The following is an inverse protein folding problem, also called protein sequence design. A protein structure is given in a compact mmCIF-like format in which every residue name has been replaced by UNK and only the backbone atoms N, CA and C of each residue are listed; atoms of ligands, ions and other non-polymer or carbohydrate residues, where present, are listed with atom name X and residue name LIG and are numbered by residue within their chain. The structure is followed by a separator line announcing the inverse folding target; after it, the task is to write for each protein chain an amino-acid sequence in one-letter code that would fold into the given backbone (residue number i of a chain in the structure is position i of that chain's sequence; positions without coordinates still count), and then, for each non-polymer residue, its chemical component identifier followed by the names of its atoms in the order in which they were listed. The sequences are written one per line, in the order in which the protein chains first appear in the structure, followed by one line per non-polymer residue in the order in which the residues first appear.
data_IF_988720528062
#
_entry.id   IF_988720528062
#
_cell.length_a   1.000
_cell.length_b   1.000
_cell.length_c   1.000
_cell.angle_alpha   90.00
_cell.angle_beta   90.00
_cell.angle_gamma   90.00
#
_symmetry.space_group_name_H-M   'P 1'
#
loop_
_entity.id
_entity.type
_entity.pdbx_description
1 polymer ?
#
# COMPACT_ATOMS: atom_id res chain seq x y z
N UNK A 1 11.78 34.78 35.40
CA UNK A 1 12.25 33.19 35.40
C UNK A 1 11.05 32.26 35.03
N UNK A 2 10.29 32.10 36.40
CA UNK A 2 8.69 31.56 36.17
C UNK A 2 8.08 31.85 35.08
N UNK A 3 8.07 33.15 34.66
CA UNK A 3 6.82 33.22 33.59
C UNK A 3 7.29 32.83 31.83
N UNK A 4 8.56 33.18 32.02
CA UNK A 4 9.07 32.46 30.53
C UNK A 4 9.69 30.96 30.54
N UNK A 5 9.05 30.28 31.88
CA UNK A 5 9.08 28.63 31.54
C UNK A 5 7.79 28.22 31.37
N UNK A 6 6.71 28.64 31.90
CA UNK A 6 5.49 28.86 31.96
C UNK A 6 5.03 28.64 29.97
N UNK A 7 5.37 30.47 29.69
CA UNK A 7 4.99 30.28 28.43
C UNK A 7 6.20 29.37 27.16
N UNK A 8 7.44 28.54 28.02
CA UNK A 8 7.95 27.66 26.72
C UNK A 8 7.28 26.83 26.80
N UNK A 9 6.74 26.10 28.37
CA UNK A 9 5.84 24.72 28.53
C UNK A 9 4.70 25.04 27.58
N UNK A 10 3.64 25.74 27.75
CA UNK A 10 2.93 26.09 26.76
C UNK A 10 2.86 25.99 25.33
N UNK A 11 3.92 26.90 24.87
CA UNK A 11 4.30 26.52 23.28
C UNK A 11 4.82 25.66 22.59
N UNK A 12 4.95 24.51 23.79
CA UNK A 12 5.21 23.00 23.32
C UNK A 12 4.15 22.30 23.27
N UNK A 13 3.33 22.40 24.77
CA UNK A 13 1.89 21.99 24.75
C UNK A 13 1.68 22.09 23.10
N UNK A 14 1.30 23.14 22.88
CA UNK A 14 0.51 23.58 21.83
C UNK A 14 1.21 22.92 20.64
N UNK A 15 2.69 23.05 20.30
CA UNK A 15 3.06 22.31 19.25
C UNK A 15 2.62 20.54 19.27
N UNK A 16 2.82 19.97 20.15
CA UNK A 16 2.41 18.75 20.72
C UNK A 16 1.26 18.38 20.07
N UNK A 17 0.10 19.07 20.75
CA UNK A 17 -1.18 18.98 20.39
C UNK A 17 -1.56 19.25 18.76
N UNK A 18 -1.35 20.36 18.40
CA UNK A 18 -1.27 20.73 16.91
C UNK A 18 -0.82 19.86 16.08
N UNK A 19 0.36 19.08 15.89
CA UNK A 19 0.88 18.50 15.56
C UNK A 19 0.23 16.52 15.56
N UNK A 20 0.27 15.90 16.44
CA UNK A 20 -0.68 14.75 17.15
C UNK A 20 -2.06 14.72 16.62
N UNK A 21 -2.88 15.85 16.56
CA UNK A 21 -4.35 16.14 16.77
C UNK A 21 -4.43 16.23 15.14
N UNK A 22 -3.45 16.23 14.29
CA UNK A 22 -3.63 16.43 12.70
C UNK A 22 -3.12 15.07 12.22
N UNK A 23 -2.87 14.12 12.85
CA UNK A 23 -2.29 12.74 12.73
C UNK A 23 -3.19 11.65 11.91
N UNK A 24 -4.09 11.88 13.16
CA UNK A 24 -5.45 11.15 12.54
C UNK A 24 -6.40 11.50 11.65
N UNK A 25 -6.29 12.81 10.75
CA UNK A 25 -6.50 13.18 9.36
C UNK A 25 -6.01 12.37 8.23
N UNK A 26 -4.80 12.12 8.47
CA UNK A 26 -3.64 11.60 7.35
C UNK A 26 -3.34 10.46 7.65
N UNK A 27 -4.34 9.20 8.02
CA UNK A 27 -4.12 7.88 7.75
C UNK A 27 -4.61 7.60 6.42
N UNK A 28 -3.94 7.63 5.50
CA UNK A 28 -3.77 6.93 4.02
C UNK A 28 -3.85 5.64 4.50
N UNK A 29 -5.10 4.96 3.47
CA UNK A 29 -5.04 3.34 3.95
C UNK A 29 -3.96 2.67 3.17
N UNK A 30 -3.06 1.93 3.81
CA UNK A 30 -2.15 1.06 3.13
C UNK A 30 -3.08 0.42 1.92
N UNK A 31 -1.98 0.71 0.33
CA UNK A 31 -2.32 0.25 -0.68
C UNK A 31 -2.49 -1.83 -0.77
N UNK A 32 -3.41 -1.92 -1.40
CA UNK A 32 -3.86 -3.06 -1.34
C UNK A 32 -2.66 -3.59 -2.25
N UNK A 33 -1.72 -4.87 -1.91
CA UNK A 33 -0.99 -4.96 -2.97
C UNK A 33 -1.25 -6.31 -3.09
N UNK A 34 -2.00 -7.02 -2.76
CA UNK A 34 -3.32 -8.32 -2.95
C UNK A 34 -3.96 -8.19 -4.02
N UNK A 35 -4.50 -6.82 -4.61
CA UNK A 35 -5.75 -7.15 -5.71
C UNK A 35 -4.98 -5.99 -6.77
N UNK A 36 -5.64 -6.05 -8.20
CA UNK A 36 -5.33 -6.44 -9.32
C UNK A 36 -7.05 -4.90 -9.49
N UNK A 37 -6.59 -4.12 -9.99
CA UNK A 37 -7.65 -3.29 -10.37
C UNK A 37 -7.82 -3.35 -11.74
N UNK A 38 -9.28 -3.56 -12.13
CA UNK A 38 -9.58 -3.91 -13.98
C UNK A 38 -10.45 -2.81 -14.56
N UNK A 39 -10.13 -1.46 -14.93
CA UNK A 39 -11.46 -0.86 -15.41
C UNK A 39 -11.64 -1.46 -16.97
N UNK A 40 -12.61 -1.54 -17.67
CA UNK A 40 -13.10 -1.83 -19.31
C UNK A 40 -13.72 -0.85 -19.58
N UNK A 41 -13.52 -0.82 -20.65
CA UNK A 41 -14.38 0.37 -21.79
C UNK A 41 -14.43 -0.52 -23.31
N UNK A 42 -15.68 -0.57 -23.54
CA UNK A 42 -16.00 -1.41 -24.78
C UNK A 42 -16.18 -2.62 -25.06
N UNK A 43 -16.21 -2.99 -23.90
CA UNK A 43 -16.37 -5.08 -23.54
C UNK A 43 -17.39 -5.04 -24.97
N UNK A 44 -17.01 -6.42 -25.25
CA UNK A 44 -17.83 -7.21 -26.18
C UNK A 44 -19.27 -7.43 -25.24
N UNK A 45 -20.20 -7.17 -26.07
CA UNK A 45 -21.90 -7.64 -26.01
C UNK A 45 -22.06 -9.07 -24.60
N UNK A 46 -22.40 -8.84 -23.75
CA UNK A 46 -22.51 -10.45 -22.80
C UNK A 46 -21.62 -10.58 -22.33
N UNK A 47 -20.29 -9.34 -21.94
CA UNK A 47 -19.29 -9.54 -21.25
C UNK A 47 -20.04 -9.87 -19.25
N UNK A 48 -20.02 -10.89 -18.68
CA UNK A 48 -20.43 -10.80 -17.36
C UNK A 48 -19.30 -10.47 -16.51
N UNK A 49 -17.58 -11.09 -16.34
CA UNK A 49 -16.74 -10.67 -16.14
C UNK A 49 -15.29 -10.56 -17.20
N UNK A 50 -14.25 -10.35 -15.90
CA UNK A 50 -13.14 -10.48 -16.88
C UNK A 50 -11.95 -11.16 -16.46
N UNK A 51 -10.95 -11.65 -16.75
CA UNK A 51 -9.65 -12.42 -16.28
C UNK A 51 -8.25 -11.67 -16.72
N UNK A 52 -7.54 -12.19 -15.89
CA UNK A 52 -5.83 -11.70 -16.32
C UNK A 52 -5.52 -13.25 -17.17
N UNK A 53 -4.99 -13.00 -18.44
CA UNK A 53 -4.06 -14.15 -18.77
C UNK A 53 -2.55 -13.87 -18.37
N UNK A 54 -2.26 -14.83 -18.30
CA UNK A 54 -0.37 -14.69 -18.16
C UNK A 54 0.09 -16.18 -19.54
N UNK A 55 1.30 -15.02 -19.89
CA UNK A 55 1.74 -16.06 -20.58
C UNK A 55 2.20 -17.47 -20.03
N UNK A 56 2.06 -18.70 -20.82
CA UNK A 56 2.43 -19.87 -20.37
C UNK A 56 3.84 -19.69 -20.70
N UNK A 57 4.55 -21.12 -19.55
CA UNK A 57 5.71 -21.02 -18.86
C UNK A 57 6.17 -22.90 -18.29
N UNK A 58 6.94 -23.13 -19.12
CA UNK A 58 7.42 -24.17 -18.90
C UNK A 58 8.01 -24.80 -17.11
N UNK A 59 7.20 -25.08 -16.41
CA UNK A 59 7.39 -24.99 -14.79
C UNK A 59 7.18 -23.79 -14.08
N UNK A 60 5.63 -23.37 -14.50
CA UNK A 60 5.42 -22.33 -13.88
C UNK A 60 5.20 -22.64 -12.35
N UNK A 61 5.87 -21.68 -11.74
CA UNK A 61 5.80 -22.01 -10.33
C UNK A 61 4.65 -21.31 -9.54
N UNK A 62 3.64 -20.49 -10.34
CA UNK A 62 2.36 -20.26 -9.61
C UNK A 62 1.08 -21.51 -10.37
N UNK A 63 1.56 -22.23 -11.27
CA UNK A 63 0.64 -22.84 -12.16
C UNK A 63 -0.04 -24.01 -11.00
N UNK A 64 -1.14 -24.01 -11.41
CA UNK A 64 -1.99 -25.23 -10.24
C UNK A 64 -1.25 -26.55 -10.76
N UNK A 65 -1.19 -27.71 -9.62
CA UNK A 65 -0.70 -28.88 -9.62
C UNK A 65 -1.54 -30.05 -10.66
N UNK A 66 -1.15 -30.72 -11.16
CA UNK A 66 -2.22 -31.76 -11.68
C UNK A 66 -3.13 -32.34 -11.34
N UNK A 67 -4.32 -32.07 -11.64
CA UNK A 67 -5.51 -32.59 -10.76
C UNK A 67 -6.27 -31.54 -9.80
N UNK A 68 -5.04 -30.54 -9.28
CA UNK A 68 -6.04 -29.06 -7.89
C UNK A 68 -7.03 -28.74 -9.31
N UNK A 69 -7.99 -28.18 -8.46
CA UNK A 69 -9.46 -27.88 -9.08
C UNK A 69 -8.99 -26.34 -8.61
N UNK A 70 -9.29 -24.75 -9.46
CA UNK A 70 -9.05 -23.95 -9.13
C UNK A 70 -10.13 -23.05 -8.61
N UNK A 71 -9.89 -22.34 -7.22
CA UNK A 71 -10.55 -22.02 -5.95
C UNK A 71 -10.47 -20.45 -6.37
N UNK A 72 -11.49 -20.49 -7.04
CA UNK A 72 -11.93 -19.00 -7.73
C UNK A 72 -13.43 -18.38 -7.74
N UNK A 73 -13.74 -18.11 -6.24
CA UNK A 73 -15.15 -17.39 -6.67
C UNK A 73 -14.92 -15.93 -7.57
N UNK A 74 -16.64 -16.35 -8.07
CA UNK A 74 -16.57 -15.30 -9.02
C UNK A 74 -18.28 -14.52 -9.01
N UNK A 75 -17.67 -13.14 -8.82
CA UNK A 75 -19.22 -12.30 -8.13
C UNK A 75 -19.35 -11.47 -9.72
N UNK A 76 -20.30 -10.99 -9.82
CA UNK A 76 -20.76 -9.93 -10.75
C UNK A 76 -22.38 -9.87 -11.09
N UNK A 77 -22.16 -8.21 -11.07
CA UNK A 77 -23.16 -7.80 -10.67
C UNK A 77 -24.23 -7.54 -12.18
N UNK A 78 -25.27 -8.66 -12.63
CA UNK A 78 -26.16 -7.99 -13.51
C UNK A 78 -27.19 -6.32 -13.21
N UNK A 79 -26.85 -6.24 -15.00
CA UNK A 79 -27.61 -4.77 -14.89
C UNK A 79 -29.25 -4.73 -14.34
N UNK A 80 -29.38 -4.60 -14.00
CA UNK A 80 -30.72 -4.07 -12.91
C UNK A 80 -31.25 -4.57 -11.71
N UNK A 81 -30.23 -5.04 -10.85
CA UNK A 81 -29.57 -5.77 -9.49
C UNK A 81 -29.15 -4.81 -8.75
N UNK A 82 -29.35 -4.86 -7.38
CA UNK A 82 -29.02 -4.50 -6.67
C UNK A 82 -27.78 -5.54 -5.79
N UNK A 83 -27.72 -6.75 -6.05
CA UNK A 83 -27.41 -7.65 -6.12
C UNK A 83 -26.24 -8.22 -6.70
N UNK A 84 -25.20 -9.37 -5.90
CA UNK A 84 -24.11 -9.67 -6.94
C UNK A 84 -24.60 -10.87 -6.94
N UNK A 85 -24.54 -11.40 -8.20
CA UNK A 85 -24.42 -12.91 -8.21
C UNK A 85 -23.44 -13.53 -8.58
N UNK A 86 -23.54 -15.06 -7.77
CA UNK A 86 -21.98 -15.89 -7.59
C UNK A 86 -21.91 -16.81 -9.55
N UNK A 87 -20.83 -16.87 -9.50
CA UNK A 87 -20.92 -17.65 -10.82
C UNK A 87 -20.26 -19.07 -10.39
N UNK A 88 -20.52 -20.32 -10.51
CA UNK A 88 -20.05 -21.67 -10.19
C UNK A 88 -19.67 -21.48 -11.56
N UNK A 89 -18.17 -21.94 -11.66
CA UNK A 89 -18.02 -21.91 -12.98
C UNK A 89 -17.00 -23.46 -12.83
N UNK A 90 -17.09 -24.68 -13.80
CA UNK A 90 -15.90 -25.93 -13.21
C UNK A 90 -15.16 -25.69 -14.32
N UNK A 91 -13.75 -26.47 -14.19
CA UNK A 91 -12.51 -26.83 -15.11
C UNK A 91 -13.33 -26.61 -16.61
N UNK A 92 -14.20 -26.91 -17.01
CA UNK A 92 -14.51 -27.31 -18.26
C UNK A 92 -15.35 -26.60 -19.09
N UNK A 93 -15.25 -25.33 -18.30
CA UNK A 93 -15.36 -23.88 -19.08
C UNK A 93 -14.48 -23.63 -19.67
N UNK A 94 -15.39 -22.16 -20.63
CA UNK A 94 -14.22 -21.86 -21.79
C UNK A 94 -12.75 -21.34 -21.52
N UNK A 95 -13.02 -20.28 -20.38
CA UNK A 95 -11.75 -19.47 -19.97
C UNK A 95 -10.87 -20.96 -19.32
N UNK A 96 -11.23 -21.40 -18.43
CA UNK A 96 -10.56 -22.49 -17.83
C UNK A 96 -9.81 -23.85 -19.06
N UNK A 97 -10.31 -23.66 -19.98
CA UNK A 97 -9.48 -24.61 -21.28
C UNK A 97 -8.77 -23.53 -22.15
N UNK A 98 -9.19 -22.41 -21.76
CA UNK A 98 -8.32 -21.39 -22.81
C UNK A 98 -6.67 -21.74 -23.13
N UNK A 99 -5.91 -22.06 -23.93
CA UNK A 99 -4.59 -21.87 -24.38
C UNK A 99 -4.43 -21.25 -25.83
N UNK A 100 -3.75 -20.26 -26.05
CA UNK A 100 -3.41 -19.41 -26.94
C UNK A 100 -1.90 -19.43 -27.02
N UNK A 101 -0.83 -19.78 -25.45
CA UNK A 101 -0.08 -19.55 -25.27
C UNK A 101 0.16 -18.63 -23.92
N UNK A 102 -1.52 -18.50 -23.60
CA UNK A 102 -1.52 -17.59 -22.23
C UNK A 102 -2.50 -18.58 -21.42
N UNK A 103 -3.33 -18.34 -20.38
CA UNK A 103 -4.09 -19.24 -19.30
C UNK A 103 -4.08 -18.37 -18.52
N UNK A 104 -5.64 -18.58 -17.73
CA UNK A 104 -6.22 -17.82 -16.97
C UNK A 104 -5.67 -17.57 -15.72
N UNK A 105 -5.73 -16.74 -15.29
CA UNK A 105 -4.99 -16.36 -13.66
C UNK A 105 -6.10 -17.12 -12.42
N UNK A 106 -7.38 -16.76 -12.82
CA UNK A 106 -8.24 -17.52 -11.82
C UNK A 106 -8.73 -19.28 -12.39
N UNK A 107 -8.32 -19.59 -13.54
CA UNK A 107 -8.58 -21.49 -13.47
C UNK A 107 -7.07 -21.76 -13.10
N UNK A 108 -5.95 -21.04 -13.42
CA UNK A 108 -4.83 -21.90 -14.12
C UNK A 108 -3.89 -22.10 -13.09
N UNK A 109 -4.02 -21.09 -12.28
CA UNK A 109 -2.74 -20.38 -11.51
C UNK A 109 -3.15 -20.18 -9.42
N UNK A 110 -2.55 -20.89 -8.99
CA UNK A 110 -2.64 -20.63 -7.60
C UNK A 110 -3.50 -19.42 -7.07
N UNK A 111 -2.38 -18.45 -7.37
CA UNK A 111 -2.47 -17.40 -6.29
C UNK A 111 -3.95 -16.50 -6.06
N UNK A 112 -4.83 -16.67 -7.82
CA UNK A 112 -5.92 -15.93 -7.66
C UNK A 112 -6.69 -16.75 -6.86
N UNK A 113 -7.92 -15.31 -5.71
CA UNK A 113 -8.84 -16.16 -5.36
C UNK A 113 -10.55 -15.70 -5.41
N UNK A 114 -10.42 -14.46 -6.09
CA UNK A 114 -11.49 -14.10 -6.35
C UNK A 114 -12.14 -12.86 -7.78
N UNK A 115 -12.99 -12.78 -8.35
CA UNK A 115 -12.76 -11.56 -9.53
C UNK A 115 -14.71 -11.14 -8.58
N UNK A 116 -14.70 -9.82 -7.93
CA UNK A 116 -16.05 -9.13 -8.56
C UNK A 116 -15.78 -8.03 -9.32
N UNK A 117 -16.92 -8.22 -10.45
CA UNK A 117 -17.05 -7.49 -11.84
C UNK A 117 -18.24 -6.78 -11.90
N UNK A 118 -18.16 -5.54 -11.96
CA UNK A 118 -19.69 -4.93 -12.06
C UNK A 118 -19.90 -3.54 -13.42
N UNK A 119 -20.43 -3.61 -13.90
CA UNK A 119 -20.61 -2.23 -15.05
C UNK A 119 -19.31 -1.67 -15.75
N UNK A 120 -17.97 -2.84 -15.85
CA UNK A 120 -16.43 -2.45 -16.67
C UNK A 120 -15.53 -2.36 -15.86
N UNK A 121 -15.98 -1.97 -14.08
CA UNK A 121 -15.22 -2.46 -12.94
C UNK A 121 -14.83 -3.82 -12.35
N UNK A 122 -13.45 -4.36 -13.01
CA UNK A 122 -13.33 -5.45 -12.30
C UNK A 122 -11.72 -5.44 -10.77
N UNK A 123 -12.38 -6.28 -9.62
CA UNK A 123 -11.66 -5.78 -8.74
C UNK A 123 -11.10 -7.81 -8.14
N UNK A 124 -10.20 -7.70 -8.56
CA UNK A 124 -9.19 -9.13 -8.37
C UNK A 124 -8.58 -9.44 -7.35
N UNK A 125 -8.96 -10.24 -6.62
CA UNK A 125 -7.97 -10.47 -4.87
C UNK A 125 -7.07 -11.90 -5.74
N UNK A 126 -6.46 -11.62 -5.30
CA UNK A 126 -5.22 -12.52 -4.78
C UNK A 126 -4.75 -12.81 -3.35
N UNK A 127 -3.70 -14.25 -3.48
CA UNK A 127 -3.46 -14.62 -1.83
C UNK A 127 -2.72 -13.30 -1.44
N UNK A 128 -2.98 -13.55 -0.35
CA UNK A 128 -1.78 -12.83 1.10
C UNK A 128 -0.62 -13.33 0.86
N UNK A 129 -0.50 -14.39 0.53
CA UNK A 129 0.81 -15.00 0.46
C UNK A 129 1.55 -14.49 -1.00
N UNK A 130 1.00 -14.26 -1.97
CA UNK A 130 2.11 -13.48 -3.68
C UNK A 130 1.74 -11.40 -3.54
N UNK A 131 2.56 -10.88 -3.69
CA UNK A 131 2.54 -9.87 -4.39
C UNK A 131 2.25 -9.90 -5.33
N UNK A 132 1.50 -8.71 -5.76
CA UNK A 132 1.11 -8.67 -7.28
C UNK A 132 2.41 -8.09 -7.89
N UNK A 133 3.47 -7.79 -7.44
CA UNK A 133 4.78 -7.14 -7.98
C UNK A 133 5.73 -8.53 -8.11
N UNK A 134 5.65 -9.62 -7.64
CA UNK A 134 6.13 -10.75 -7.75
C UNK A 134 5.92 -11.63 -8.84
N UNK A 135 4.00 -11.51 -9.41
CA UNK A 135 3.46 -12.03 -10.38
C UNK A 135 3.51 -11.93 -11.94
N UNK A 136 3.66 -10.85 -11.60
CA UNK A 136 3.46 -9.30 -12.90
C UNK A 136 5.23 -9.37 -13.37
N UNK A 137 6.29 -9.87 -12.21
CA UNK A 137 7.47 -9.62 -12.71
C UNK A 137 8.38 -11.18 -13.10
N UNK A 138 7.21 -12.22 -12.60
CA UNK A 138 7.63 -13.18 -12.99
C UNK A 138 6.98 -13.66 -14.69
N UNK A 139 5.51 -13.45 -14.43
CA UNK A 139 5.37 -13.52 -16.07
C UNK A 139 5.76 -12.89 -17.24
N UNK A 140 5.93 -11.19 -16.74
CA UNK A 140 6.43 -10.21 -17.31
C UNK A 140 5.60 -9.76 -18.37
N UNK A 141 4.03 -10.20 -19.22
CA UNK A 141 3.34 -10.10 -20.14
C UNK A 141 1.88 -10.66 -19.47
N UNK A 142 1.05 -10.19 -19.93
CA UNK A 142 -0.38 -10.80 -19.83
C UNK A 142 -1.42 -9.83 -20.76
N UNK A 143 -2.59 -10.01 -20.76
CA UNK A 143 -4.18 -9.96 -21.22
C UNK A 143 -5.07 -9.75 -20.48
N UNK A 144 -6.11 -9.62 -21.01
CA UNK A 144 -7.41 -9.31 -20.37
C UNK A 144 -8.45 -10.45 -21.28
N UNK A 145 -8.84 -10.88 -20.62
CA UNK A 145 -10.09 -12.51 -21.46
C UNK A 145 -11.51 -11.26 -20.96
N UNK A 146 -12.38 -10.91 -21.77
CA UNK A 146 -13.89 -10.57 -21.57
C UNK A 146 -14.56 -12.37 -21.66
N UNK A 147 -15.46 -12.75 -20.74
CA UNK A 147 -16.08 -13.86 -20.51
C UNK A 147 -17.46 -13.73 -20.24
N UNK A 148 -18.52 -14.82 -21.04
CA UNK A 148 -20.00 -14.16 -20.87
C UNK A 148 -20.36 -15.15 -19.67
N UNK A 149 -21.18 -15.02 -18.87
CA UNK A 149 -21.98 -15.91 -17.83
C UNK A 149 -21.55 -17.44 -17.71
N UNK A 150 -20.99 -18.36 -18.66
CA UNK A 150 -20.98 -19.82 -18.65
C UNK A 150 -19.09 -19.80 -18.62
N UNK A 151 -18.26 -18.65 -18.50
CA UNK A 151 -17.17 -18.43 -18.78
C UNK A 151 -16.57 -18.77 -20.40
N UNK A 152 -17.25 -18.61 -21.26
CA UNK A 152 -16.60 -18.60 -22.57
C UNK A 152 -15.92 -17.60 -22.58
N UNK A 153 -15.30 -17.61 -23.77
CA UNK A 153 -13.95 -16.47 -23.71
C UNK A 153 -14.66 -15.62 -24.86
N UNK A 154 -15.20 -14.66 -24.97
CA UNK A 154 -15.78 -13.61 -25.97
C UNK A 154 -14.88 -12.99 -26.95
N UNK A 155 -13.36 -11.87 -26.14
CA UNK A 155 -12.71 -11.56 -26.83
C UNK A 155 -11.58 -11.52 -25.37
N UNK A 156 -10.20 -11.47 -26.21
CA UNK A 156 -8.73 -11.63 -25.57
C UNK A 156 -8.21 -9.77 -26.23
N UNK A 157 -7.75 -9.26 -25.07
CA UNK A 157 -6.90 -8.01 -25.27
C UNK A 157 -5.70 -8.23 -26.08
N UNK A 158 -5.10 -7.01 -26.76
CA UNK A 158 -3.76 -7.57 -26.91
C UNK A 158 -2.29 -7.17 -25.81
N UNK A 159 -2.16 -8.27 -25.92
CA UNK A 159 -0.54 -8.37 -24.98
C UNK A 159 0.10 -7.20 -24.50
N UNK A 160 0.39 -6.17 -22.99
CA UNK A 160 1.00 -5.67 -22.48
C UNK A 160 2.47 -6.53 -21.50
N UNK A 161 3.54 -5.60 -22.30
CA UNK A 161 4.75 -6.09 -21.26
C UNK A 161 4.54 -5.37 -19.48
N UNK A 162 4.73 -5.89 -19.00
CA UNK A 162 4.82 -5.39 -17.31
C UNK A 162 6.59 -4.94 -17.33
N UNK A 163 6.09 -3.96 -17.20
CA UNK A 163 7.65 -3.10 -16.36
C UNK A 163 8.05 -3.86 -15.19
N UNK A 164 9.39 -4.77 -14.60
CA UNK A 164 10.02 -4.95 -13.72
C UNK A 164 9.78 -4.17 -12.54
N UNK A 165 8.89 -4.08 -11.46
CA UNK A 165 8.85 -3.35 -10.50
C UNK A 165 9.30 -3.88 -8.79
N UNK A 166 10.21 -3.60 -8.50
CA UNK A 166 10.60 -3.62 -7.30
C UNK A 166 10.31 -3.31 -5.64
N UNK A 167 9.34 -2.03 -6.06
CA UNK A 167 8.17 -1.62 -4.63
C UNK A 167 7.04 -2.38 -4.80
N UNK A 168 6.21 -2.51 -3.92
CA UNK A 168 5.12 -2.80 -3.79
C UNK A 168 4.00 -1.87 -4.43
N UNK A 169 3.04 -2.27 -5.25
CA UNK A 169 2.79 -1.30 -5.97
C UNK A 169 1.13 -2.06 -6.36
N UNK A 170 0.02 -1.27 -6.43
CA UNK A 170 -1.16 -2.09 -6.75
C UNK A 170 -1.30 -1.87 -8.69
N UNK A 171 -1.66 -2.40 -9.20
CA UNK A 171 -1.82 -3.14 -10.62
C UNK A 171 -3.59 -2.07 -10.84
N UNK A 172 -3.45 -1.19 -11.83
CA UNK A 172 -4.35 -0.51 -12.19
C UNK A 172 -4.57 -1.05 -14.24
N UNK A 173 -5.22 -1.58 -14.05
CA UNK A 173 -5.55 -2.65 -15.53
C UNK A 173 -6.65 -1.57 -16.27
N UNK A 174 -6.21 -0.54 -17.37
CA UNK A 174 -7.53 -0.49 -18.56
C UNK A 174 -7.58 -0.99 -19.53
N UNK A 175 -8.26 -1.66 -19.58
CA UNK A 175 -8.63 -2.68 -21.32
C UNK A 175 -9.81 -1.52 -21.95
N UNK A 176 -9.81 -1.48 -23.32
CA UNK A 176 -10.49 -1.18 -24.18
C UNK A 176 -10.81 -1.56 -25.38
N UNK A 177 -11.61 -2.73 -25.34
CA UNK A 177 -11.99 -3.20 -26.85
C UNK A 177 -10.72 -4.17 -26.53
N UNK A 178 -10.38 -4.36 -27.49
CA UNK A 178 -8.79 -4.84 -27.78
C UNK A 178 -7.76 -4.04 -26.85
N UNK A 179 -7.33 -3.33 -26.83
CA UNK A 179 -6.25 -2.38 -26.22
C UNK A 179 -5.74 -2.38 -24.59
N UNK A 180 -5.37 -2.27 -24.85
CA UNK A 180 -4.94 -2.47 -23.21
C UNK A 180 -3.16 -1.65 -23.30
N UNK A 181 -3.49 -0.71 -21.45
CA UNK A 181 -2.64 -0.45 -20.30
C UNK A 181 -2.71 -0.49 -19.07
N UNK A 182 -1.46 -0.04 -18.45
CA UNK A 182 -1.73 -0.47 -16.79
C UNK A 182 -1.02 0.93 -16.44
N UNK A 183 -1.17 0.78 -14.77
CA UNK A 183 -0.53 1.71 -14.05
C UNK A 183 -0.10 1.21 -13.01
N UNK A 184 1.03 1.39 -12.09
CA UNK A 184 1.34 1.43 -11.07
C UNK A 184 1.18 2.57 -9.84
N UNK A 185 0.24 1.82 -8.70
CA UNK A 185 0.06 2.84 -7.69
C UNK A 185 0.86 2.20 -6.35
N UNK A 186 2.41 3.25 -6.38
CA UNK A 186 3.24 2.65 -5.65
C UNK A 186 2.78 2.94 -4.05
N UNK A 187 2.33 2.14 -3.30
CA UNK A 187 2.51 2.30 -1.83
C UNK A 187 3.02 3.76 -1.51
N UNK A 188 2.56 4.63 -0.79
CA UNK A 188 2.89 5.95 -0.07
C UNK A 188 3.91 5.78 0.86
N UNK A 189 5.76 6.17 0.90
CA UNK A 189 6.23 5.44 1.77
C UNK A 189 6.08 6.26 3.51
N UNK A 190 4.86 6.00 3.64
CA UNK A 190 4.51 6.82 5.21
C UNK A 190 5.61 6.14 6.33
N UNK A 191 6.38 5.07 6.54
CA UNK A 191 7.41 4.85 7.07
C UNK A 191 8.26 6.01 7.44
N UNK A 192 8.73 6.05 6.16
CA UNK A 192 9.69 6.98 6.15
C UNK A 192 9.36 8.47 6.46
N UNK A 193 8.40 8.56 6.24
CA UNK A 193 7.54 9.82 7.04
C UNK A 193 7.36 10.13 8.67
N UNK A 194 6.81 9.09 8.65
CA UNK A 194 6.51 8.96 10.48
C UNK A 194 7.97 8.49 10.81
N UNK A 195 9.34 8.04 10.66
CA UNK A 195 10.36 8.19 10.88
C UNK A 195 11.05 9.81 11.08
N UNK A 196 10.71 10.27 9.45
CA UNK A 196 11.38 11.72 9.41
C UNK A 196 10.72 12.55 10.98
N UNK A 197 9.13 12.57 11.01
CA UNK A 197 8.22 13.15 11.67
C UNK A 197 8.70 12.94 13.15
N UNK A 198 8.96 11.55 13.43
CA UNK A 198 9.41 11.05 15.17
C UNK A 198 10.95 12.16 15.47
N UNK A 199 12.34 11.53 14.33
CA UNK A 199 13.46 12.91 14.82
C UNK A 199 13.05 13.95 14.80
N UNK A 200 12.17 15.02 13.84
CA UNK A 200 11.97 16.65 14.07
C UNK A 200 11.08 16.91 15.41
N UNK A 201 9.52 16.07 15.66
CA UNK A 201 9.04 16.61 16.57
C UNK A 201 9.52 15.86 18.11
N UNK A 202 10.02 14.38 17.80
CA UNK A 202 10.91 14.03 19.48
C UNK A 202 12.19 13.86 19.55
N UNK A 203 12.45 13.72 18.51
CA UNK A 203 14.03 13.76 18.83
C UNK A 203 15.05 14.87 18.86
N UNK A 204 14.26 15.63 18.23
CA UNK A 204 15.18 17.17 17.75
C UNK A 204 15.52 17.94 19.17
N UNK A 205 13.65 18.10 19.66
CA UNK A 205 13.17 18.43 20.64
C UNK A 205 13.87 18.64 22.21
N UNK A 206 13.83 16.82 22.23
CA UNK A 206 14.52 16.42 23.69
C UNK A 206 15.92 16.58 23.95
N UNK A 207 16.95 16.68 22.44
CA UNK A 207 18.36 16.65 22.37
C UNK A 207 18.35 18.51 22.78
N UNK A 208 17.62 19.21 22.19
CA UNK A 208 17.65 20.40 22.64
C UNK A 208 17.28 20.83 24.23
N UNK A 209 16.26 20.06 24.16
CA UNK A 209 15.96 20.10 26.27
C UNK A 209 17.11 19.69 27.04
N UNK A 210 17.76 19.05 26.29
CA UNK A 210 18.48 18.68 27.08
C UNK A 210 19.78 19.32 27.42
N UNK A 211 20.33 19.71 26.27
CA UNK A 211 21.26 21.07 25.93
C UNK A 211 21.26 22.01 27.14
N UNK A 212 19.83 22.63 27.25
CA UNK A 212 19.44 23.48 27.80
C UNK A 212 19.31 23.14 29.33
N UNK A 213 19.02 22.54 29.24
CA UNK A 213 19.48 21.62 31.01
C UNK A 213 20.69 21.76 31.23
N UNK A 214 21.46 20.97 30.77
CA UNK A 214 22.78 21.02 30.86
C UNK A 214 23.48 22.54 30.49
N UNK A 215 23.11 23.12 29.99
CA UNK A 215 23.56 25.00 29.78
C UNK A 215 23.00 25.41 31.27
N UNK A 216 21.93 25.46 31.96
CA UNK A 216 21.05 26.25 32.70
C UNK A 216 21.88 25.78 34.52
N UNK A 217 22.14 24.13 34.36
CA UNK A 217 22.78 23.76 35.46
C UNK A 217 24.43 24.11 35.47
N UNK A 218 25.08 24.68 34.62
CA UNK A 218 26.28 25.04 34.53
C UNK A 218 26.11 26.18 34.82
N UNK A 219 25.52 27.22 34.52
CA UNK A 219 25.23 28.47 34.85
C UNK A 219 25.28 28.41 36.39
N UNK A 220 23.91 27.82 37.28
CA UNK A 220 24.03 27.73 38.32
C UNK A 220 24.97 27.60 39.00
N UNK A 221 25.43 26.24 38.76
CA UNK A 221 27.38 26.09 39.30
C UNK A 221 28.11 27.08 39.12
N UNK A 222 28.31 27.86 38.08
CA UNK A 222 29.32 28.89 38.07
C UNK A 222 28.94 30.03 39.07
N UNK A 223 27.46 30.24 38.80
CA UNK A 223 27.28 31.53 40.32
C UNK A 223 27.21 31.07 41.39
N UNK A 224 27.01 29.78 41.75
CA UNK A 224 27.65 29.45 43.68
C UNK A 224 28.77 29.55 43.85
N UNK A 225 29.88 29.68 42.46
CA UNK A 225 31.65 29.31 42.94
C UNK A 225 31.73 30.70 43.07
N UNK A 226 30.73 31.54 42.62
CA UNK A 226 31.72 33.45 42.33
C UNK A 226 30.95 33.16 43.73
N UNK A 227 29.92 33.14 44.33
CA UNK A 227 29.20 33.76 45.51
C UNK A 227 30.20 33.23 46.53
N UNK A 228 30.70 31.89 46.73
CA UNK A 228 31.25 31.39 47.17
C UNK A 228 32.83 31.99 47.86
N UNK A 229 33.34 32.75 46.43
CA UNK A 229 34.82 33.27 46.21
C UNK A 229 34.17 34.90 46.98
N UNK A 230 33.09 35.58 46.87
CA UNK A 230 32.83 36.70 47.06
C UNK A 230 32.33 36.93 48.46
N UNK A 231 31.84 35.44 49.52
CA UNK A 231 32.03 35.61 50.88
C UNK A 231 33.27 35.18 51.55
N UNK A 232 34.02 34.34 51.30
CA UNK A 232 35.09 34.29 51.44
C UNK A 232 35.91 35.65 51.83
N UNK A 233 36.09 35.78 50.29
CA UNK A 233 36.84 37.45 50.41
C UNK A 233 36.11 38.46 51.34
N UNK A 234 35.11 38.49 51.28
CA UNK A 234 34.47 39.13 52.70
C UNK A 234 34.90 39.21 54.15
N UNK A 235 34.97 37.86 54.49
CA UNK A 235 34.86 37.52 55.87
C UNK A 235 36.82 37.42 56.12
N UNK A 236 37.76 37.19 54.99
CA UNK A 236 38.87 37.96 55.37
C UNK A 236 38.94 39.23 55.33
N UNK A 237 38.20 40.31 54.72
CA UNK A 237 38.80 41.43 54.97
C UNK A 237 38.34 42.11 56.09
N UNK A 238 37.06 41.56 56.90
CA UNK A 238 36.83 41.89 58.26
C UNK A 238 37.25 41.11 59.51
N UNK A 239 38.26 40.17 59.02
CA UNK A 239 39.20 39.91 60.54
C UNK A 239 40.55 40.65 60.31
N UNK A 240 41.12 41.58 59.29
CA UNK A 240 42.28 42.56 59.52
C UNK A 240 41.53 43.97 60.46
#
# INVERSE_FOLDING_TARGET
MRTRISVFIAALFTVIVCTFGGIDACAMTPVETDSIIINCRNEPEGTAFVDVLFRNREKDKYGLDDGEEPHCEISFRADNENNFKELELGKDCGIARYNDGYSSLLFCKKPATSVHYSRGYGYMMISDMVQNKDLFNYYGEFRIAYCDEKGNVLQVTDAVKAEKNSSNSEYHISADGTSLSYELRAEPKIGLLLLILFVIYILLPSILLAIVIKWIASFIRHRKEEKKQLTDYTQDYYKK
#
